data_IF_569859325213
#
_entry.id   IF_569859325213
#
_cell.length_a   1.000
_cell.length_b   1.000
_cell.length_c   1.000
_cell.angle_alpha   90.00
_cell.angle_beta   90.00
_cell.angle_gamma   90.00
#
_symmetry.space_group_name_H-M   'P 1'
#
loop_
_entity.id
_entity.type
_entity.pdbx_description
1 polymer ?
#
# COMPACT_ATOMS: atom_id res chain seq x y z
N UNK A 1 6.91 3.48 -0.81
CA UNK A 1 6.81 3.65 -0.07
C UNK A 1 7.17 4.79 0.45
N UNK A 2 6.27 6.03 1.43
CA UNK A 2 6.58 7.29 2.01
C UNK A 2 6.23 7.35 3.48
N UNK A 3 7.04 8.51 3.87
CA UNK A 3 7.14 8.44 5.87
C UNK A 3 6.55 9.65 5.90
N UNK A 4 4.98 9.53 5.58
CA UNK A 4 4.18 10.63 5.81
C UNK A 4 3.13 10.56 7.30
N UNK A 5 2.40 9.18 7.69
CA UNK A 5 1.36 10.00 8.63
C UNK A 5 1.64 8.86 9.95
N UNK A 6 2.34 8.30 9.60
CA UNK A 6 2.92 6.50 10.94
C UNK A 6 2.02 5.85 10.88
N UNK A 7 0.89 5.89 9.80
CA UNK A 7 -0.96 4.93 9.61
C UNK A 7 -0.72 3.77 8.86
N UNK A 8 -1.13 2.72 9.26
CA UNK A 8 -2.02 1.96 8.20
C UNK A 8 -2.66 2.46 6.92
N UNK A 9 -2.06 3.77 6.21
CA UNK A 9 -2.58 3.84 4.96
C UNK A 9 -1.61 3.84 4.19
N UNK A 10 -2.57 4.21 2.83
CA UNK A 10 -1.89 4.33 1.73
C UNK A 10 -2.24 4.93 0.09
N UNK A 11 -1.31 5.84 -0.24
CA UNK A 11 -2.18 6.29 -1.70
C UNK A 11 -2.06 5.71 -2.79
N UNK A 12 -3.55 5.82 -3.36
CA UNK A 12 -4.10 4.73 -4.55
C UNK A 12 -4.69 5.96 -5.67
N UNK A 13 -4.26 5.85 -7.00
CA UNK A 13 -4.65 6.71 -8.09
C UNK A 13 -5.92 6.77 -8.77
N UNK A 14 -6.85 5.50 -8.22
CA UNK A 14 -8.27 5.72 -8.48
C UNK A 14 -9.73 4.94 -7.61
N UNK A 15 -8.94 4.31 -6.32
CA UNK A 15 -9.85 3.34 -5.15
C UNK A 15 -10.31 5.47 -4.54
N UNK A 16 -11.69 4.52 -4.35
CA UNK A 16 -12.14 6.32 -3.15
C UNK A 16 -11.75 6.57 -1.89
N UNK A 17 -11.22 7.91 -1.37
CA UNK A 17 -10.51 7.43 -0.15
C UNK A 17 -11.68 7.05 0.90
N UNK A 18 -10.71 6.12 1.89
CA UNK A 18 -11.42 5.99 2.90
C UNK A 18 -12.19 4.05 2.47
N UNK A 19 -11.63 3.42 1.29
CA UNK A 19 -11.35 2.68 1.23
C UNK A 19 -10.56 1.83 1.91
N UNK A 20 -10.76 0.46 2.27
CA UNK A 20 -9.79 -0.52 2.72
C UNK A 20 -9.32 -1.74 1.68
N UNK A 21 -8.06 -2.27 1.90
CA UNK A 21 -7.32 -2.85 0.98
C UNK A 21 -6.15 -3.33 1.63
N UNK A 22 -6.43 -5.27 1.41
CA UNK A 22 -5.46 -5.53 1.61
C UNK A 22 -4.66 -5.62 0.29
N UNK A 23 -3.18 -5.38 0.78
CA UNK A 23 -2.15 -5.53 0.34
C UNK A 23 -1.35 -6.71 0.68
N UNK A 24 -0.93 -7.08 -0.79
CA UNK A 24 0.32 -8.73 -0.34
C UNK A 24 0.94 -8.53 -0.91
N UNK A 25 2.58 -8.89 -0.50
CA UNK A 25 3.69 -9.19 -1.22
C UNK A 25 3.77 -10.58 -1.67
N UNK A 26 3.77 -10.34 -3.03
CA UNK A 26 3.97 -11.62 -3.31
C UNK A 26 4.92 -12.08 -3.55
N UNK A 27 5.98 -11.89 -3.26
CA UNK A 27 7.37 -12.64 -2.88
C UNK A 27 7.56 -13.13 -1.78
N UNK A 28 6.63 -12.90 -0.72
CA UNK A 28 6.84 -13.83 0.68
C UNK A 28 5.75 -13.83 1.28
N UNK A 29 4.63 -13.24 0.61
CA UNK A 29 3.18 -13.42 1.15
C UNK A 29 2.56 -12.91 2.09
N UNK A 30 3.61 -12.04 3.07
CA UNK A 30 2.96 -11.50 3.90
C UNK A 30 1.76 -9.94 3.22
N UNK A 31 0.97 -9.36 3.87
CA UNK A 31 0.24 -8.99 3.48
C UNK A 31 -0.38 -8.21 4.79
N UNK A 32 -1.04 -6.78 4.51
CA UNK A 32 -1.15 -5.64 5.59
C UNK A 32 -2.22 -5.40 4.52
N UNK A 33 -3.61 -4.61 5.88
CA UNK A 33 -4.68 -4.17 5.49
C UNK A 33 -4.15 -2.69 5.52
N UNK A 34 -4.59 -1.62 4.63
CA UNK A 34 -4.42 -0.30 4.69
C UNK A 34 -5.75 0.30 4.67
N UNK A 35 -6.39 1.62 4.93
CA UNK A 35 -7.24 2.29 4.24
C UNK A 35 -6.32 3.32 3.31
N UNK A 36 -7.32 4.06 2.10
CA UNK A 36 -6.68 4.81 0.93
C UNK A 36 -7.19 6.20 1.52
N UNK A 37 -6.41 6.90 1.68
CA UNK A 37 -6.21 8.27 2.32
C UNK A 37 -5.48 9.53 1.33
N UNK A 38 -4.95 8.94 0.24
CA UNK A 38 -4.10 9.47 -0.65
C UNK A 38 -4.41 9.67 -1.86
N UNK A 39 -3.93 9.75 -2.95
CA UNK A 39 -3.78 10.23 -4.54
C UNK A 39 -2.39 10.13 -5.21
N UNK A 40 -2.13 8.89 -5.47
CA UNK A 40 -0.69 8.33 -6.36
C UNK A 40 -0.44 6.83 -5.90
N UNK A 41 0.91 6.56 -6.45
CA UNK A 41 1.44 6.85 -7.09
C UNK A 41 0.76 7.04 -8.79
N UNK A 42 1.63 7.94 -9.39
CA UNK A 42 1.64 8.06 -11.17
C UNK A 42 2.18 7.65 -11.58
N UNK A 43 3.12 7.48 -11.40
CA UNK A 43 4.53 6.24 -11.94
C UNK A 43 4.00 5.32 -12.99
N UNK A 44 4.42 5.09 -14.09
CA UNK A 44 4.00 4.01 -14.56
C UNK A 44 4.26 2.28 -14.35
N UNK A 45 3.04 1.98 -13.87
CA UNK A 45 3.32 0.41 -13.51
C UNK A 45 3.34 0.49 -11.88
N UNK A 46 2.87 1.37 -11.30
CA UNK A 46 3.41 1.52 -9.78
C UNK A 46 1.58 1.73 -8.81
N UNK A 47 0.98 1.04 -8.80
CA UNK A 47 -0.16 1.02 -8.20
C UNK A 47 -0.96 1.83 -7.21
N UNK A 48 -0.08 1.47 -5.74
CA UNK A 48 -0.02 2.04 -4.42
C UNK A 48 1.10 2.04 -3.68
N UNK A 49 1.24 3.47 -3.62
CA UNK A 49 1.97 4.27 -2.16
C UNK A 49 1.56 3.82 -0.62
N UNK A 50 2.33 2.67 -0.18
CA UNK A 50 2.40 2.42 1.32
C UNK A 50 2.87 3.36 2.12
N UNK A 51 1.94 3.92 3.16
CA UNK A 51 2.83 4.58 4.33
C UNK A 51 3.96 3.46 5.11
N UNK A 52 5.01 3.93 5.39
CA UNK A 52 6.45 3.23 5.93
C UNK A 52 5.74 2.28 7.04
N UNK A 53 5.24 2.78 7.47
CA UNK A 53 4.44 1.74 8.93
C UNK A 53 3.55 0.44 8.28
N UNK A 54 3.13 0.87 7.58
CA UNK A 54 2.67 -0.42 6.58
C UNK A 54 3.33 -1.47 5.43
N UNK A 55 4.25 -0.08 4.87
CA UNK A 55 5.51 -0.79 4.04
C UNK A 55 6.09 -1.83 5.16
N UNK A 56 6.57 -1.92 5.93
CA UNK A 56 7.39 -2.85 7.23
C UNK A 56 6.62 -3.79 7.66
N UNK A 57 5.61 -3.73 7.35
CA UNK A 57 4.26 -5.69 7.81
C UNK A 57 5.05 -6.21 7.25
N UNK A 58 4.78 -5.67 5.56
CA UNK A 58 5.30 -6.76 4.56
C UNK A 58 6.76 -7.01 3.70
N UNK A 59 7.56 -5.67 4.13
CA UNK A 59 8.87 -6.35 3.71
C UNK A 59 10.08 -5.05 4.24
N UNK A 60 11.27 -5.70 3.98
CA UNK A 60 12.34 -3.77 4.87
C UNK A 60 12.14 -2.73 3.97
N UNK A 61 12.56 -1.63 4.92
CA UNK A 61 12.63 -0.62 3.48
C UNK A 61 13.24 -0.86 2.73
N UNK A 62 14.63 -0.99 2.89
CA UNK A 62 15.43 -1.06 2.05
C UNK A 62 15.21 -1.75 0.47
N UNK A 63 13.98 -2.47 0.79
CA UNK A 63 13.60 -3.35 -0.61
C UNK A 63 13.36 -2.08 -1.70
N UNK A 64 12.49 -1.19 -1.04
CA UNK A 64 11.82 -0.02 -1.58
C UNK A 64 10.62 0.18 -2.89
N UNK A 65 10.67 -0.62 -3.60
CA UNK A 65 9.65 -1.10 -4.35
C UNK A 65 9.10 -2.65 -4.63
N UNK A 66 8.34 -2.97 -4.09
CA UNK A 66 7.46 -4.33 -4.09
C UNK A 66 7.01 -4.66 -5.12
N UNK A 67 6.78 -6.01 -5.44
CA UNK A 67 5.07 -6.83 -6.37
C UNK A 67 4.22 -7.31 -4.96
N UNK A 68 3.31 -6.50 -5.26
CA UNK A 68 1.80 -6.54 -4.43
C UNK A 68 0.80 -6.88 -5.41
N UNK A 69 -0.05 -7.29 -4.58
CA UNK A 69 -1.39 -7.84 -5.20
C UNK A 69 -2.35 -6.96 -4.10
N UNK A 70 -3.12 -6.49 -4.70
CA UNK A 70 -4.54 -5.42 -4.18
C UNK A 70 -6.02 -6.01 -4.48
N UNK A 71 -6.12 -6.23 -3.32
CA UNK A 71 -7.81 -6.37 -2.89
C UNK A 71 -8.48 -5.59 -2.17
N UNK A 72 -9.69 -4.96 -2.73
CA UNK A 72 -10.63 -4.24 -1.80
C UNK A 72 -11.27 -4.85 -1.06
N UNK A 73 -11.47 -4.21 0.35
CA UNK A 73 -12.25 -5.24 1.11
C UNK A 73 -13.32 -4.41 1.45
N UNK A 74 -14.86 -5.65 1.15
CA UNK A 74 -15.65 -4.81 0.98
C UNK A 74 -16.70 -5.49 2.24
N UNK A 75 -17.86 -4.81 2.83
CA UNK A 75 -19.10 -5.33 3.70
C UNK A 75 -20.15 -5.80 3.03
#
# INVERSE_FOLDING_TARGET
>A
WYAYTGTMAAANPWLPKGSYVRVTNTDNGKSVIVVINGRGPFAPGRIIDLDKVAFMKIASLGAGVINVKMEEITN
#
